data_IF_486897468547
#
_entry.id   IF_486897468547
#
_cell.length_a   1.000
_cell.length_b   1.000
_cell.length_c   1.000
_cell.angle_alpha   90.00
_cell.angle_beta   90.00
_cell.angle_gamma   90.00
#
_symmetry.space_group_name_H-M   'P 1'
#
loop_
_entity.id
_entity.type
_entity.pdbx_description
1 polymer ?
#
# COMPACT_ATOMS: atom_id res chain seq x y z
N UNK A 1 -65.29 -1.73 51.12
CA UNK A 1 -65.01 -2.68 50.00
C UNK A 1 -63.57 -2.87 49.61
N UNK A 2 -63.47 -4.46 50.12
CA UNK A 2 -62.25 -5.19 49.42
C UNK A 2 -61.42 -4.94 49.25
N UNK A 3 -60.08 -5.26 49.23
CA UNK A 3 -59.81 -6.71 49.78
C UNK A 3 -58.65 -7.28 50.23
N UNK A 4 -57.57 -7.14 51.29
CA UNK A 4 -56.20 -7.61 51.49
C UNK A 4 -55.95 -9.16 51.13
N UNK A 5 -54.97 -9.94 51.40
CA UNK A 5 -53.86 -9.82 51.84
C UNK A 5 -52.29 -9.93 51.06
N UNK A 6 -51.26 -10.27 51.69
CA UNK A 6 -50.51 -10.72 52.89
C UNK A 6 -48.99 -10.42 52.94
N UNK A 7 -48.03 -10.50 53.84
CA UNK A 7 -47.68 -11.08 55.05
C UNK A 7 -46.21 -11.78 53.87
N UNK A 8 -45.10 -12.26 54.63
CA UNK A 8 -44.32 -11.59 56.12
C UNK A 8 -42.93 -12.32 56.03
N UNK A 9 -41.60 -12.32 55.84
CA UNK A 9 -40.24 -12.15 56.97
C UNK A 9 -40.01 -13.55 55.43
N UNK A 10 -38.56 -13.56 56.05
CA UNK A 10 -37.63 -14.42 56.68
C UNK A 10 -36.17 -14.36 56.10
N UNK A 11 -35.36 -13.61 56.83
CA UNK A 11 -33.93 -13.58 56.01
C UNK A 11 -33.33 -15.21 56.71
N UNK A 12 -32.63 -15.69 55.51
CA UNK A 12 -31.40 -16.86 55.69
C UNK A 12 -30.36 -16.40 54.75
N UNK A 13 -29.15 -16.81 55.54
CA UNK A 13 -27.70 -16.75 55.14
C UNK A 13 -27.71 -17.79 54.54
N UNK A 14 -26.94 -17.86 53.28
CA UNK A 14 -25.85 -19.29 52.51
C UNK A 14 -24.81 -18.85 52.14
N UNK A 15 -23.93 -19.18 52.93
CA UNK A 15 -22.19 -19.21 52.53
C UNK A 15 -22.27 -20.57 51.50
N UNK A 16 -21.45 -20.07 50.26
CA UNK A 16 -20.60 -21.25 49.49
C UNK A 16 -19.27 -20.35 48.76
N UNK A 17 -18.86 -20.88 49.34
CA UNK A 17 -16.88 -21.15 48.85
C UNK A 17 -17.39 -21.76 47.23
N UNK A 18 -16.62 -21.55 46.23
CA UNK A 18 -15.79 -22.40 45.46
C UNK A 18 -14.69 -21.15 44.57
N UNK A 19 -13.93 -22.16 45.04
CA UNK A 19 -12.27 -22.13 44.15
C UNK A 19 -12.26 -23.23 43.17
N UNK A 20 -12.00 -21.94 42.00
CA UNK A 20 -11.58 -22.60 40.52
C UNK A 20 -10.86 -21.98 39.47
N UNK A 21 -10.01 -21.94 39.66
CA UNK A 21 -8.94 -21.82 38.31
C UNK A 21 -8.62 -20.75 37.56
N UNK A 22 -8.22 -19.96 37.96
CA UNK A 22 -6.83 -20.24 36.19
C UNK A 22 -8.10 -19.73 35.24
N UNK A 23 -7.43 -18.16 34.81
CA UNK A 23 -7.74 -17.25 33.58
C UNK A 23 -7.01 -16.66 32.91
N UNK A 24 -6.22 -16.64 32.03
CA UNK A 24 -5.19 -16.40 31.09
C UNK A 24 -4.73 -14.86 30.83
N UNK A 25 -3.17 -15.29 31.19
CA UNK A 25 -2.80 -13.68 30.36
C UNK A 25 -3.60 -13.33 29.20
N UNK A 26 -4.11 -12.56 29.17
CA UNK A 26 -4.85 -11.50 28.01
C UNK A 26 -3.14 -11.13 27.16
N UNK A 27 -2.63 -11.86 26.64
CA UNK A 27 -2.14 -11.10 25.41
C UNK A 27 -2.42 -10.44 24.88
N UNK A 28 -2.18 -9.60 24.23
CA UNK A 28 -2.68 -8.42 23.30
C UNK A 28 -3.04 -8.46 22.44
N UNK A 29 -4.02 -8.83 21.53
CA UNK A 29 -5.00 -9.32 20.39
C UNK A 29 -5.25 -8.02 20.00
N UNK A 30 -4.51 -8.21 18.26
CA UNK A 30 -4.97 -7.40 17.40
C UNK A 30 -6.24 -7.87 17.05
N UNK A 31 -7.29 -6.91 16.86
CA UNK A 31 -8.63 -6.97 16.54
C UNK A 31 -8.44 -6.05 15.23
N UNK A 32 -9.27 -6.29 14.14
CA UNK A 32 -10.04 -5.94 12.67
C UNK A 32 -11.28 -5.56 12.90
N UNK A 33 -11.53 -4.12 12.52
CA UNK A 33 -12.16 -3.00 12.04
C UNK A 33 -12.12 -2.77 10.94
N UNK A 34 -12.08 -3.05 9.09
CA UNK A 34 -12.21 -2.50 8.15
C UNK A 34 -10.79 -3.07 7.29
N UNK A 35 -9.84 -4.31 7.86
CA UNK A 35 -8.87 -4.44 7.43
C UNK A 35 -7.82 -3.74 7.89
N UNK A 36 -8.06 -2.72 8.69
CA UNK A 36 -6.58 -2.07 9.54
C UNK A 36 -6.28 -2.75 10.87
N UNK A 37 -5.03 -3.26 11.21
CA UNK A 37 -4.93 -3.91 12.48
C UNK A 37 -5.20 -2.54 13.55
N UNK A 38 -5.86 -3.25 14.75
CA UNK A 38 -6.25 -1.87 15.85
C UNK A 38 -5.41 -3.09 16.94
N UNK A 39 -4.58 -1.61 17.50
CA UNK A 39 -3.93 -2.32 19.38
C UNK A 39 -5.43 -2.21 20.19
N UNK A 40 -5.13 -2.79 21.10
CA UNK A 40 -6.12 -2.88 22.26
C UNK A 40 -5.48 -2.06 23.70
N UNK A 41 -5.65 -1.34 23.62
CA UNK A 41 -5.32 -0.51 25.16
C UNK A 41 -5.87 -0.76 26.00
N UNK A 42 -5.53 -1.30 27.32
CA UNK A 42 -6.73 -1.02 28.51
C UNK A 42 -5.73 0.20 29.14
N UNK A 43 -6.80 1.44 29.46
CA UNK A 43 -5.82 2.14 30.57
C UNK A 43 -7.12 2.27 31.56
N UNK A 44 -6.91 2.74 32.61
CA UNK A 44 -7.77 3.11 33.79
C UNK A 44 -9.19 3.50 33.30
N UNK A 45 -10.14 3.61 32.80
CA UNK A 45 -11.52 4.04 32.35
C UNK A 45 -11.70 2.95 30.94
N UNK A 46 -10.61 2.71 30.34
CA UNK A 46 -11.75 1.65 29.53
C UNK A 46 -10.77 0.68 28.36
N UNK A 47 -11.16 -0.19 27.77
CA UNK A 47 -10.21 -0.68 26.66
C UNK A 47 -10.23 0.51 24.96
N UNK A 48 -9.44 1.10 24.68
CA UNK A 48 -9.15 1.76 23.24
C UNK A 48 -8.91 1.10 22.59
N UNK A 49 -9.32 0.94 21.16
CA UNK A 49 -8.85 0.51 19.65
C UNK A 49 -8.23 1.40 19.25
N UNK A 50 -7.26 1.70 18.86
CA UNK A 50 -6.03 1.98 17.94
C UNK A 50 -6.13 1.70 16.83
N UNK A 51 -6.60 2.13 15.52
CA UNK A 51 -6.14 1.79 14.37
C UNK A 51 -4.62 2.26 14.41
N UNK A 52 -3.78 1.14 13.89
CA UNK A 52 -2.21 0.84 13.80
C UNK A 52 -2.33 1.60 12.44
N UNK A 53 -1.29 2.23 12.07
CA UNK A 53 -1.17 2.42 10.38
C UNK A 53 -0.57 1.30 9.96
N UNK A 54 -0.97 0.83 8.52
CA UNK A 54 -1.43 -0.39 8.06
C UNK A 54 0.49 -0.72 7.68
N UNK A 55 1.27 0.16 7.80
CA UNK A 55 2.65 0.09 7.61
C UNK A 55 3.02 -0.56 8.92
N UNK A 56 2.31 -1.01 10.10
CA UNK A 56 2.89 -1.54 11.26
C UNK A 56 3.02 -2.50 10.48
N UNK A 57 4.16 -3.54 11.07
CA UNK A 57 4.80 -5.05 10.20
C UNK A 57 3.27 -6.02 11.28
N UNK A 58 3.06 -6.89 10.80
CA UNK A 58 2.10 -8.03 11.42
C UNK A 58 2.66 -9.26 10.72
N UNK A 59 2.86 -10.74 11.88
CA UNK A 59 3.55 -11.54 10.99
C UNK A 59 2.97 -12.24 10.09
N UNK A 60 3.30 -12.48 9.49
CA UNK A 60 2.80 -13.09 8.35
C UNK A 60 2.08 -14.38 8.29
N UNK A 61 0.88 -14.99 8.26
CA UNK A 61 0.13 -16.66 8.97
C UNK A 61 0.75 -17.44 7.80
N UNK A 62 1.21 -18.69 8.71
CA UNK A 62 1.23 -20.18 7.88
C UNK A 62 0.73 -19.97 6.92
N UNK A 63 -0.60 -19.59 6.71
CA UNK A 63 -1.87 -19.87 5.60
C UNK A 63 -1.13 -18.94 4.84
N UNK A 64 -1.01 -18.44 4.81
CA UNK A 64 -0.30 -17.13 3.91
C UNK A 64 0.88 -17.36 3.04
N UNK A 65 1.84 -17.79 3.82
CA UNK A 65 3.09 -18.28 3.50
C UNK A 65 2.70 -19.21 2.35
N UNK A 66 1.73 -20.57 3.27
CA UNK A 66 1.32 -21.70 2.37
C UNK A 66 0.65 -21.67 0.87
N UNK A 67 0.30 -20.50 1.07
CA UNK A 67 -0.54 -20.04 -0.41
C UNK A 67 0.12 -18.97 -1.24
N UNK A 68 1.81 -19.07 -1.00
CA UNK A 68 2.36 -18.70 -2.04
C UNK A 68 2.75 -17.17 -1.58
N UNK A 69 2.47 -16.71 -0.77
CA UNK A 69 3.33 -15.37 0.18
C UNK A 69 4.33 -15.43 0.70
N UNK A 70 5.08 -14.57 0.35
CA UNK A 70 6.93 -14.55 1.17
C UNK A 70 6.70 -13.39 1.80
N UNK A 71 7.28 -14.01 3.31
CA UNK A 71 7.83 -12.96 4.66
C UNK A 71 9.24 -12.14 3.59
N UNK A 72 9.09 -10.91 3.87
CA UNK A 72 10.48 -10.14 3.52
C UNK A 72 11.05 -9.61 4.83
N UNK A 73 12.45 -10.46 5.37
CA UNK A 73 12.92 -10.18 6.62
C UNK A 73 13.34 -8.50 6.62
N UNK A 74 13.79 -7.47 5.15
CA UNK A 74 14.35 -6.48 5.35
C UNK A 74 13.09 -5.53 6.19
N UNK A 75 12.18 -5.41 5.27
CA UNK A 75 10.94 -4.66 6.73
C UNK A 75 10.01 -5.15 6.98
N UNK A 76 10.20 -6.33 7.55
CA UNK A 76 9.14 -7.03 8.39
C UNK A 76 7.99 -7.29 7.88
N UNK A 77 7.62 -7.11 6.53
CA UNK A 77 6.58 -7.32 5.79
C UNK A 77 6.52 -8.62 5.13
N UNK A 78 5.36 -9.00 4.42
CA UNK A 78 4.87 -9.70 3.57
C UNK A 78 5.12 -9.25 2.35
N UNK A 79 4.87 -10.34 1.21
CA UNK A 79 4.53 -9.97 -0.47
C UNK A 79 3.05 -10.98 0.00
N UNK A 80 1.91 -10.81 -0.07
CA UNK A 80 0.64 -11.08 -0.07
C UNK A 80 0.47 -11.98 -1.25
N UNK A 81 -0.13 -13.70 -0.81
CA UNK A 81 -0.42 -15.02 -1.79
C UNK A 81 -1.45 -14.15 -3.15
N UNK A 82 -1.50 -13.19 -2.63
CA UNK A 82 -2.72 -12.47 -4.02
C UNK A 82 -1.82 -11.98 -5.04
N UNK A 83 -0.75 -11.34 -4.65
CA UNK A 83 0.13 -10.18 -4.91
C UNK A 83 1.56 -10.80 -5.76
N UNK A 84 1.74 -11.86 -5.01
CA UNK A 84 3.25 -11.96 -5.18
C UNK A 84 3.47 -12.80 -6.56
N UNK A 85 2.60 -13.45 -7.24
CA UNK A 85 2.70 -13.74 -8.93
C UNK A 85 2.55 -12.48 -9.46
N UNK A 86 2.14 -11.56 -9.62
CA UNK A 86 1.77 -10.11 -10.18
C UNK A 86 2.96 -9.24 -10.06
N UNK A 87 3.28 -9.70 -8.28
CA UNK A 87 4.45 -9.12 -8.33
C UNK A 87 5.81 -9.25 -9.45
N UNK A 88 6.24 -10.38 -8.97
CA UNK A 88 7.27 -11.12 -10.14
C UNK A 88 6.94 -10.71 -11.26
N UNK A 89 5.66 -10.92 -12.21
CA UNK A 89 5.60 -10.71 -13.59
C UNK A 89 5.91 -9.25 -13.91
N UNK A 90 5.00 -8.44 -13.14
CA UNK A 90 5.45 -6.77 -13.43
C UNK A 90 6.49 -6.18 -12.86
N UNK A 91 7.33 -7.02 -12.90
CA UNK A 91 9.08 -6.30 -12.57
C UNK A 91 9.84 -6.60 -11.33
N UNK A 92 8.82 -6.51 -10.04
CA UNK A 92 9.39 -7.04 -8.85
C UNK A 92 10.12 -6.20 -8.44
N UNK A 93 11.44 -6.66 -7.17
CA UNK A 93 12.25 -5.93 -6.72
C UNK A 93 12.46 -4.15 -7.29
N UNK A 94 13.06 -4.46 -8.62
CA UNK A 94 13.58 -3.46 -9.43
C UNK A 94 12.47 -2.66 -9.74
N UNK A 95 11.28 -3.21 -9.64
CA UNK A 95 10.00 -1.85 -10.21
C UNK A 95 9.32 -1.66 -8.58
N UNK A 96 8.85 -2.40 -7.86
CA UNK A 96 8.72 -2.10 -6.84
C UNK A 96 9.39 -1.34 -5.36
N UNK A 97 10.52 -1.69 -5.51
CA UNK A 97 10.95 -2.38 -4.12
C UNK A 97 10.52 -3.00 -2.80
N UNK A 98 11.26 -3.36 -1.92
CA UNK A 98 10.46 -3.68 -0.80
C UNK A 98 8.90 -3.19 -0.44
N UNK A 99 8.51 -4.52 0.58
CA UNK A 99 6.79 -4.29 0.81
C UNK A 99 6.92 -2.81 2.20
N UNK A 100 5.66 -2.39 2.47
CA UNK A 100 6.04 -1.33 3.06
C UNK A 100 4.16 -1.47 3.78
N UNK A 101 3.96 -2.41 3.63
CA UNK A 101 2.29 -3.01 4.36
C UNK A 101 2.59 -4.43 3.74
N UNK A 102 1.15 -4.90 4.46
CA UNK A 102 0.89 -6.52 4.36
C UNK A 102 -0.45 -5.95 3.30
N UNK A 103 -1.63 -7.12 2.78
CA UNK A 103 -2.81 -6.60 2.26
C UNK A 103 -3.42 -6.30 2.83
N UNK A 104 -4.48 -5.22 2.65
CA UNK A 104 -5.40 -4.60 3.17
C UNK A 104 -6.59 -3.59 2.43
N UNK A 105 -7.80 -3.50 2.81
CA UNK A 105 -8.48 -3.04 1.53
C UNK A 105 -8.71 -1.71 1.97
N UNK A 106 -8.31 -0.47 1.21
CA UNK A 106 -8.56 1.21 0.69
C UNK A 106 -9.47 1.16 -0.20
N UNK A 107 -10.44 1.72 0.01
CA UNK A 107 -11.22 2.30 -0.85
C UNK A 107 -11.97 0.98 -1.68
N UNK A 108 -12.71 -0.12 -0.63
CA UNK A 108 -12.77 -0.96 -1.29
C UNK A 108 -12.48 -1.83 -2.50
N UNK A 109 -10.76 -1.55 -2.40
CA UNK A 109 -10.36 -2.62 -3.46
C UNK A 109 -9.12 -3.04 -2.53
N UNK A 110 -9.03 -4.12 -2.48
CA UNK A 110 -7.52 -5.22 -1.79
C UNK A 110 -6.35 -4.25 -2.58
N UNK A 111 -5.25 -3.75 -1.73
CA UNK A 111 -4.33 -3.55 -2.03
C UNK A 111 -3.14 -3.59 -1.08
N UNK A 112 -2.06 -3.08 -1.84
CA UNK A 112 -0.21 -3.59 -1.06
C UNK A 112 0.54 -2.86 -1.57
N UNK A 113 0.81 -1.87 -0.43
CA UNK A 113 2.06 -1.24 -1.10
C UNK A 113 3.49 -1.77 -0.81
N UNK A 114 4.41 -0.76 -1.99
CA UNK A 114 5.47 -0.78 -1.60
C UNK A 114 6.44 0.03 -1.75
N UNK A 115 7.88 0.36 -1.52
CA UNK A 115 8.78 1.35 -1.73
C UNK A 115 8.54 2.09 -2.89
N UNK A 116 8.17 1.78 -4.22
CA UNK A 116 7.96 2.36 -5.57
C UNK A 116 6.45 2.27 -6.34
N UNK A 117 5.60 2.08 -5.69
CA UNK A 117 4.38 1.45 -6.06
C UNK A 117 3.51 1.06 -5.05
N UNK A 118 2.39 0.76 -5.48
CA UNK A 118 1.33 0.04 -5.01
C UNK A 118 0.35 -0.83 -6.45
N UNK A 119 0.34 -2.05 -5.83
CA UNK A 119 -0.56 -2.82 -6.49
C UNK A 119 -2.26 -3.28 -5.87
N UNK A 120 -2.81 -3.30 -6.65
CA UNK A 120 -4.36 -3.44 -6.34
C UNK A 120 -5.16 -4.33 -7.02
N UNK A 121 -5.89 -4.99 -6.44
CA UNK A 121 -6.85 -6.45 -6.63
C UNK A 121 -7.98 -6.00 -7.50
N UNK A 122 -8.42 -6.14 -8.70
CA UNK A 122 -9.86 -5.99 -9.64
C UNK A 122 -10.17 -7.13 -9.52
N UNK A 123 -11.49 -7.66 -8.58
CA UNK A 123 -12.27 -8.73 -8.68
C UNK A 123 -13.12 -8.84 -10.16
N UNK A 124 -13.58 -7.77 -10.45
CA UNK A 124 -14.01 -7.47 -11.95
C UNK A 124 -13.41 -7.75 -13.08
N UNK A 125 -12.24 -8.33 -13.14
CA UNK A 125 -11.14 -8.42 -13.80
C UNK A 125 -10.28 -10.21 -13.73
N UNK A 126 -11.28 -10.57 -12.55
CA UNK A 126 -10.30 -12.28 -12.27
C UNK A 126 -10.02 -12.91 -12.85
N UNK A 127 -9.24 -13.67 -13.03
CA UNK A 127 -8.27 -14.42 -14.38
C UNK A 127 -8.36 -13.79 -15.78
N UNK A 128 -8.68 -12.65 -16.11
CA UNK A 128 -7.28 -11.95 -16.79
C UNK A 128 -5.77 -11.67 -16.02
N UNK A 129 -5.16 -11.27 -17.22
CA UNK A 129 -4.30 -10.65 -16.97
C UNK A 129 -4.05 -9.15 -16.37
N UNK A 130 -5.08 -8.61 -16.11
CA UNK A 130 -5.26 -7.05 -15.48
C UNK A 130 -6.27 -7.41 -13.67
N UNK A 131 -5.88 -8.65 -13.86
CA UNK A 131 -6.53 -8.68 -12.36
C UNK A 131 -6.08 -8.17 -11.07
N UNK A 132 -4.99 -7.68 -11.15
CA UNK A 132 -3.86 -7.39 -10.31
C UNK A 132 -3.48 -6.39 -11.61
N UNK A 133 -2.91 -5.14 -10.55
CA UNK A 133 -2.25 -3.82 -11.42
C UNK A 133 -1.74 -2.89 -10.83
N UNK A 134 -0.83 -2.28 -11.43
CA UNK A 134 -0.73 -0.98 -10.67
C UNK A 134 -1.01 -0.07 -10.76
N UNK A 135 -1.34 0.77 -9.40
CA UNK A 135 -1.91 1.69 -8.87
C UNK A 135 -1.72 3.31 -10.11
N UNK A 136 -2.17 3.91 -10.24
CA UNK A 136 -2.08 5.15 -11.09
C UNK A 136 -1.44 6.09 -9.78
N UNK A 137 -0.29 5.94 -9.05
CA UNK A 137 0.29 6.63 -7.87
C UNK A 137 0.71 7.86 -8.17
N UNK A 138 1.33 7.89 -9.54
CA UNK A 138 1.71 9.72 -10.31
C UNK A 138 0.36 10.36 -9.80
N UNK A 139 -0.48 9.95 -10.76
CA UNK A 139 -2.37 11.09 -10.68
C UNK A 139 -2.60 10.43 -9.02
N UNK A 140 -2.55 9.93 -7.79
CA UNK A 140 -2.67 10.08 -6.30
C UNK A 140 -1.40 11.76 -5.57
N UNK A 141 -0.42 11.39 -6.38
CA UNK A 141 0.74 12.41 -5.83
C UNK A 141 0.95 13.76 -6.26
N UNK A 142 0.57 13.95 -7.65
CA UNK A 142 -0.01 15.48 -8.56
C UNK A 142 -0.66 15.81 -8.56
N UNK A 143 -1.72 16.64 -7.33
CA UNK A 143 -2.69 17.83 -7.32
C UNK A 143 -2.87 18.41 -8.22
N UNK A 144 -2.00 19.44 -8.59
CA UNK A 144 -1.93 19.82 -10.28
C UNK A 144 -1.08 19.45 -11.45
N UNK A 145 -2.11 19.11 -12.17
CA UNK A 145 -1.48 18.60 -13.59
C UNK A 145 -1.09 19.83 -14.38
N UNK A 146 0.36 20.08 -15.67
CA UNK A 146 1.04 21.02 -16.14
C UNK A 146 0.26 21.03 -17.19
N UNK A 147 -0.02 22.07 -17.84
CA UNK A 147 -1.01 22.12 -19.24
C UNK A 147 -0.07 21.30 -20.14
N UNK A 148 -1.32 20.69 -20.86
CA UNK A 148 -0.72 19.86 -22.35
C UNK A 148 0.36 20.94 -23.13
N UNK A 149 1.36 20.90 -23.80
CA UNK A 149 1.90 21.06 -24.70
C UNK A 149 1.73 21.13 -25.86
N UNK A 150 1.49 22.07 -26.81
CA UNK A 150 1.37 21.91 -28.12
C UNK A 150 2.03 20.40 -28.98
N UNK A 151 1.39 20.37 -30.10
CA UNK A 151 2.56 18.65 -30.46
C UNK A 151 3.48 18.80 -31.02
N UNK A 152 4.52 18.21 -30.94
CA UNK A 152 5.97 18.61 -30.98
C UNK A 152 6.52 17.21 -32.02
N UNK A 153 6.65 17.09 -32.92
CA UNK A 153 6.97 16.04 -33.69
C UNK A 153 7.96 15.21 -32.63
N UNK A 154 7.99 13.80 -33.01
CA UNK A 154 9.08 13.20 -32.70
C UNK A 154 9.98 12.34 -32.87
N UNK A 155 11.22 11.96 -32.16
CA UNK A 155 12.37 11.81 -33.28
C UNK A 155 12.65 10.37 -32.23
N UNK A 156 14.51 9.86 -32.71
CA UNK A 156 14.83 8.91 -31.94
C UNK A 156 14.87 8.88 -30.61
N UNK A 157 15.20 10.32 -30.40
CA UNK A 157 15.29 10.60 -29.03
C UNK A 157 14.14 11.58 -28.12
N UNK A 158 13.29 11.53 -28.74
CA UNK A 158 11.93 12.21 -28.27
C UNK A 158 10.92 11.50 -28.49
N UNK A 159 9.31 11.05 -27.62
CA UNK A 159 8.21 10.77 -27.66
C UNK A 159 7.34 12.34 -27.32
N UNK A 160 6.29 12.20 -28.12
CA UNK A 160 5.45 13.03 -27.99
C UNK A 160 3.88 12.14 -27.68
N UNK A 161 3.68 12.32 -26.70
CA UNK A 161 2.38 11.81 -26.35
C UNK A 161 1.28 12.33 -26.69
N UNK A 162 0.33 12.14 -27.17
CA UNK A 162 -0.79 13.29 -27.54
C UNK A 162 -2.32 13.20 -26.56
N UNK A 163 -2.04 12.02 -26.01
CA UNK A 163 -3.00 11.90 -24.62
C UNK A 163 -3.36 12.16 -23.61
N UNK A 164 -1.48 12.90 -23.27
CA UNK A 164 -1.62 14.28 -22.24
C UNK A 164 -0.45 14.93 -22.52
N UNK A 165 -0.34 15.48 -24.17
CA UNK A 165 0.43 16.30 -24.47
C UNK A 165 1.58 16.79 -23.93
N UNK A 166 2.71 15.44 -23.31
CA UNK A 166 3.79 15.57 -22.73
C UNK A 166 4.84 14.91 -23.48
N UNK A 167 5.74 15.18 -23.31
CA UNK A 167 7.36 14.44 -24.27
C UNK A 167 7.87 13.60 -23.20
N UNK A 168 8.26 12.47 -23.49
CA UNK A 168 9.66 11.42 -22.94
C UNK A 168 11.11 11.57 -23.58
N UNK A 169 11.99 12.43 -22.93
CA UNK A 169 13.41 12.39 -24.13
C UNK A 169 14.32 11.74 -23.58
N UNK A 170 15.54 11.34 -24.10
CA UNK A 170 16.77 11.03 -24.03
C UNK A 170 16.99 9.44 -23.14
N UNK A 171 17.28 9.83 -21.70
CA UNK A 171 17.64 8.81 -21.12
C UNK A 171 16.65 8.29 -19.99
N UNK A 172 15.27 8.94 -19.91
CA UNK A 172 14.28 8.44 -19.83
C UNK A 172 13.31 8.29 -21.00
N UNK A 173 13.78 8.61 -22.37
CA UNK A 173 12.36 7.73 -23.20
C UNK A 173 13.05 6.14 -23.48
N UNK A 174 14.87 6.19 -23.12
CA UNK A 174 15.45 4.90 -23.15
C UNK A 174 14.90 3.95 -22.21
N UNK A 175 15.06 4.69 -20.81
CA UNK A 175 14.64 3.74 -20.13
C UNK A 175 12.80 3.22 -19.87
N UNK A 176 12.13 4.40 -20.42
CA UNK A 176 10.85 4.24 -20.48
C UNK A 176 10.59 2.41 -21.62
N UNK A 177 11.27 3.02 -22.88
CA UNK A 177 10.97 1.87 -23.98
C UNK A 177 11.54 0.40 -23.64
N UNK A 178 12.84 0.13 -22.41
CA UNK A 178 13.39 -0.93 -22.38
C UNK A 178 12.30 -0.98 -21.38
N UNK A 179 11.60 -0.71 -20.27
CA UNK A 179 10.66 -1.06 -19.59
C UNK A 179 9.03 -1.81 -19.57
N UNK A 180 8.92 -1.41 -20.88
CA UNK A 180 7.70 -1.91 -21.34
C UNK A 180 6.75 -1.03 -21.52
N UNK A 181 7.13 0.78 -21.37
CA UNK A 181 6.62 1.42 -21.83
C UNK A 181 4.93 1.90 -21.12
N UNK A 182 4.03 2.72 -21.94
CA UNK A 182 3.19 2.90 -21.73
C UNK A 182 2.32 1.68 -20.63
N UNK A 183 2.33 0.15 -20.82
CA UNK A 183 1.99 -0.55 -20.44
C UNK A 183 2.26 -1.03 -19.12
N UNK A 184 3.40 -0.78 -18.96
CA UNK A 184 4.19 -0.18 -17.40
C UNK A 184 4.11 0.78 -16.79
N UNK A 185 4.61 1.64 -17.12
CA UNK A 185 5.12 2.97 -16.78
C UNK A 185 3.31 3.73 -16.74
N UNK A 186 2.48 4.14 -17.54
CA UNK A 186 1.49 4.53 -17.82
C UNK A 186 1.35 6.01 -18.43
N UNK A 187 1.23 6.61 -19.11
CA UNK A 187 1.75 8.04 -19.87
C UNK A 187 2.28 8.92 -18.73
N UNK A 188 3.31 9.78 -19.52
CA UNK A 188 3.63 11.26 -19.11
C UNK A 188 2.75 12.23 -18.65
N UNK A 189 2.70 12.28 -17.48
CA UNK A 189 2.09 13.24 -17.12
C UNK A 189 2.65 14.47 -16.72
N UNK A 190 3.95 15.05 -16.46
CA UNK A 190 4.44 16.08 -16.23
C UNK A 190 5.55 16.17 -17.51
N UNK A 191 6.28 16.92 -18.06
CA UNK A 191 7.52 17.30 -18.43
C UNK A 191 8.46 16.91 -17.55
N UNK A 192 9.89 17.00 -18.12
CA UNK A 192 10.89 16.75 -17.08
C UNK A 192 11.02 18.07 -16.67
N UNK A 193 11.24 17.33 -14.92
CA UNK A 193 10.96 18.87 -13.66
C UNK A 193 12.34 18.52 -12.99
N UNK A 194 13.10 19.28 -12.42
CA UNK A 194 14.25 19.16 -11.76
C UNK A 194 13.86 19.53 -9.93
N UNK A 195 13.34 18.38 -9.31
CA UNK A 195 13.33 18.03 -7.87
C UNK A 195 14.38 17.55 -7.03
N UNK A 196 15.23 18.64 -6.08
CA UNK A 196 16.66 18.65 -5.34
C UNK A 196 17.41 18.42 -6.02
N UNK A 197 18.08 19.46 -7.27
CA UNK A 197 18.63 19.20 -8.31
C UNK A 197 18.65 17.59 -8.72
N UNK A 198 17.70 17.14 -9.17
CA UNK A 198 17.46 15.76 -10.07
C UNK A 198 16.45 16.29 -11.10
N UNK A 199 16.88 15.72 -12.07
CA UNK A 199 15.96 15.79 -13.77
C UNK A 199 14.30 14.51 -12.91
N UNK A 200 13.52 14.45 -12.45
CA UNK A 200 12.99 13.69 -12.41
C UNK A 200 11.16 14.01 -13.77
N UNK A 201 10.67 12.75 -13.99
CA UNK A 201 9.23 12.93 -14.43
C UNK A 201 8.13 11.71 -13.92
N UNK A 202 7.41 12.55 -13.86
CA UNK A 202 6.58 11.69 -13.40
C UNK A 202 5.57 10.77 -14.61
N UNK A 203 5.05 9.75 -14.61
CA UNK A 203 4.09 9.04 -15.48
C UNK A 203 2.64 8.51 -14.21
N UNK A 204 1.78 8.44 -14.93
CA UNK A 204 0.83 7.63 -14.42
C UNK A 204 1.04 6.31 -12.99
N UNK A 205 1.80 5.84 -13.18
CA UNK A 205 2.10 4.44 -12.41
C UNK A 205 3.37 4.62 -11.84
N UNK A 206 4.12 5.85 -11.84
CA UNK A 206 5.55 5.57 -11.80
C UNK A 206 6.40 7.49 -11.82
N UNK A 207 7.13 7.09 -11.31
CA UNK A 207 8.22 8.51 -11.08
C UNK A 207 9.80 7.85 -11.50
N UNK A 208 10.45 8.40 -12.37
CA UNK A 208 11.65 8.47 -13.32
C UNK A 208 12.28 9.46 -12.46
N UNK A 209 13.41 9.24 -12.11
CA UNK A 209 14.61 10.27 -11.74
C UNK A 209 15.62 9.89 -12.25
N UNK A 210 16.55 10.58 -12.48
CA UNK A 210 17.80 10.95 -13.52
C UNK A 210 18.98 10.54 -12.30
N UNK A 211 20.05 9.94 -12.26
CA UNK A 211 20.82 9.75 -11.33
C UNK A 211 22.54 10.21 -12.41
N UNK A 212 22.70 11.20 -11.96
CA UNK A 212 24.10 12.05 -12.53
C UNK A 212 25.19 11.05 -12.59
N UNK A 213 25.40 10.61 -11.30
CA UNK A 213 26.57 9.68 -10.55
C UNK A 213 26.02 8.33 -11.16
N UNK A 214 25.46 7.96 -12.21
CA UNK A 214 25.66 6.92 -12.89
C UNK A 214 25.27 7.25 -14.50
N UNK A 215 25.38 8.56 -14.81
CA UNK A 215 25.61 8.96 -16.01
C UNK A 215 25.85 7.99 -17.55
N UNK A 216 25.33 7.39 -18.09
CA UNK A 216 25.81 6.60 -19.55
C UNK A 216 26.03 4.85 -18.83
N UNK A 217 25.58 4.66 -18.16
CA UNK A 217 25.14 3.96 -17.26
C UNK A 217 23.70 3.09 -17.10
N UNK A 218 23.50 1.89 -17.47
CA UNK A 218 21.54 1.15 -17.02
C UNK A 218 21.31 1.56 -15.78
N UNK A 219 21.81 2.03 -14.77
CA UNK A 219 21.66 2.72 -14.02
C UNK A 219 21.38 4.31 -13.50
N UNK A 220 21.43 4.65 -14.98
CA UNK A 220 21.14 6.40 -15.06
C UNK A 220 19.76 6.59 -14.68
N UNK A 221 18.78 5.77 -15.09
CA UNK A 221 17.71 6.12 -14.68
C UNK A 221 17.02 4.83 -13.70
N UNK A 222 16.32 5.26 -12.45
CA UNK A 222 15.80 4.52 -11.20
C UNK A 222 14.50 5.03 -11.36
N UNK A 223 13.16 4.44 -10.94
CA UNK A 223 12.25 4.39 -10.44
C UNK A 223 12.08 5.26 -8.58
N UNK A 224 11.64 5.78 -8.96
CA UNK A 224 11.40 6.79 -7.12
C UNK A 224 10.69 6.29 -6.19
N UNK A 225 10.92 6.51 -4.93
CA UNK A 225 10.39 5.98 -4.04
C UNK A 225 9.03 6.46 -3.84
N UNK A 226 7.95 6.83 -4.65
CA UNK A 226 6.75 7.40 -4.42
C UNK A 226 5.53 6.50 -3.60
N UNK A 227 5.69 5.29 -3.50
CA UNK A 227 5.32 4.68 -2.50
C UNK A 227 5.40 5.22 -0.82
N UNK A 228 6.90 5.38 -0.79
CA UNK A 228 6.68 5.76 0.72
C UNK A 228 6.23 6.70 0.87
N UNK A 229 6.70 7.95 -0.50
CA UNK A 229 6.58 9.81 -0.50
C UNK A 229 4.99 9.83 -0.24
N UNK A 230 3.77 8.86 -0.85
CA UNK A 230 2.28 9.00 -0.44
C UNK A 230 2.07 8.44 1.14
N UNK A 231 2.70 7.33 0.91
CA UNK A 231 2.76 6.81 2.83
C UNK A 231 3.14 8.02 3.57
N UNK A 232 4.19 8.44 3.61
CA UNK A 232 4.51 9.59 4.60
C UNK A 232 3.54 11.05 4.38
N UNK A 233 2.66 11.23 3.16
CA UNK A 233 1.71 11.93 3.35
C UNK A 233 0.72 11.67 4.13
N UNK A 234 0.69 10.71 3.73
CA UNK A 234 -0.44 9.84 4.67
C UNK A 234 -0.69 9.61 6.34
N UNK A 235 0.80 10.31 6.79
CA UNK A 235 1.06 10.05 8.32
C UNK A 235 1.39 8.54 8.22
N UNK A 236 1.54 7.42 7.46
CA UNK A 236 1.43 6.17 8.15
C UNK A 236 2.64 5.65 7.52
N UNK A 237 4.05 6.56 7.03
CA UNK A 237 5.09 6.01 7.38
C UNK A 237 5.71 7.51 7.91
N UNK A 238 7.30 7.03 8.78
CA UNK A 238 8.24 7.89 9.24
C UNK A 238 8.72 8.67 8.17
#
# INVERSE_FOLDING_TARGET
DLNTPGATAVAMSHTAESDWSCASEIAPGIARIEGVPVLLAAAAGGVWSLALPPTTPATASRSELASGGRYIQATEHNISARFASAYDRLGGFERFGFPRSEAFVDQGLLVQWFQRGRLEYRPDLQGSPYEVQISLLGDLLLTDRPVPSDPIESTSERRYYPETGMTVENAFLRYFDARGGVDALGYPITPEVSEADRPVQYFQRARLEYLREFAGTAREVQLGLIGDEILRQRGWLE
#
